data_IF_879061061360
#
_entry.id   IF_879061061360
#
_cell.length_a   1.000
_cell.length_b   1.000
_cell.length_c   1.000
_cell.angle_alpha   90.00
_cell.angle_beta   90.00
_cell.angle_gamma   90.00
#
_symmetry.space_group_name_H-M   'P 1'
#
loop_
_entity.id
_entity.type
_entity.pdbx_description
1 polymer ?
#
# COMPACT_ATOMS: atom_id res chain seq x y z
N UNK A 1 21.20 -13.41 49.04
CA UNK A 1 21.02 -13.98 47.44
C UNK A 1 21.98 -13.47 46.16
N UNK A 2 22.77 -14.58 46.30
CA UNK A 2 24.18 -15.02 45.31
C UNK A 2 24.07 -13.75 44.30
N UNK A 3 24.76 -13.05 44.06
CA UNK A 3 24.93 -12.28 43.13
C UNK A 3 26.05 -13.05 42.23
N UNK A 4 25.28 -13.98 41.26
CA UNK A 4 25.65 -14.10 40.15
C UNK A 4 26.10 -12.97 39.21
N UNK A 5 27.31 -13.27 38.91
CA UNK A 5 28.38 -12.69 37.71
C UNK A 5 27.62 -12.42 36.39
N UNK A 6 27.49 -11.41 35.66
CA UNK A 6 27.20 -11.46 34.36
C UNK A 6 27.84 -12.14 33.65
N UNK A 7 29.41 -12.88 33.95
CA UNK A 7 30.02 -13.57 33.12
C UNK A 7 29.70 -15.06 33.04
N UNK A 8 28.64 -15.20 34.30
CA UNK A 8 28.31 -16.85 34.26
C UNK A 8 27.02 -17.01 33.96
N UNK A 9 26.21 -15.99 33.28
CA UNK A 9 24.72 -16.05 33.02
C UNK A 9 25.20 -16.63 31.39
N UNK A 10 23.55 -17.35 30.82
CA UNK A 10 23.36 -17.25 29.55
C UNK A 10 23.02 -16.30 28.53
N UNK A 11 23.30 -16.41 27.16
CA UNK A 11 22.52 -15.39 26.38
C UNK A 11 21.67 -16.54 25.49
N UNK A 12 20.42 -16.55 25.89
CA UNK A 12 19.35 -17.32 24.86
C UNK A 12 18.98 -16.51 23.32
N UNK A 13 19.72 -16.89 22.56
CA UNK A 13 19.29 -16.23 20.68
C UNK A 13 18.09 -16.61 20.43
N UNK A 14 16.95 -16.05 19.22
CA UNK A 14 16.60 -15.95 18.27
C UNK A 14 15.88 -17.09 18.27
N UNK A 15 16.94 -18.09 18.19
CA UNK A 15 17.27 -19.34 16.98
C UNK A 15 17.01 -20.75 18.64
N UNK A 16 16.64 -20.19 19.49
CA UNK A 16 16.92 -21.13 20.69
C UNK A 16 18.33 -21.58 21.50
N UNK A 17 19.20 -21.47 20.59
CA UNK A 17 20.75 -21.94 20.82
C UNK A 17 21.11 -20.94 21.95
N UNK A 18 21.96 -21.44 23.17
CA UNK A 18 22.46 -20.75 24.30
C UNK A 18 23.78 -20.41 23.61
N UNK A 19 24.54 -19.16 24.32
CA UNK A 19 25.75 -18.92 24.41
C UNK A 19 26.32 -18.01 25.90
N UNK A 20 27.86 -18.26 26.12
CA UNK A 20 28.06 -17.86 27.56
C UNK A 20 27.87 -16.15 27.25
N UNK A 21 27.73 -15.39 28.13
CA UNK A 21 27.49 -13.66 28.01
C UNK A 21 28.94 -13.55 27.32
N UNK A 22 29.07 -12.41 26.59
CA UNK A 22 30.30 -11.87 26.30
C UNK A 22 30.07 -10.29 26.07
N UNK A 23 30.95 -9.90 27.09
CA UNK A 23 30.87 -8.33 27.06
C UNK A 23 31.68 -7.50 26.06
N UNK A 24 32.19 -8.41 25.49
CA UNK A 24 33.34 -7.79 23.91
C UNK A 24 32.34 -7.86 22.79
N UNK A 25 31.61 -8.33 22.67
CA UNK A 25 30.15 -8.74 21.45
C UNK A 25 29.68 -7.52 22.00
N UNK A 26 29.64 -7.03 22.87
CA UNK A 26 28.34 -5.52 23.35
C UNK A 26 29.10 -4.26 22.57
N UNK A 27 30.44 -4.34 23.25
CA UNK A 27 31.78 -3.35 22.67
C UNK A 27 31.61 -3.22 21.50
N UNK A 28 31.99 -4.29 20.53
CA UNK A 28 32.32 -4.27 18.77
C UNK A 28 30.82 -4.22 18.39
N UNK A 29 29.39 -4.56 18.76
CA UNK A 29 28.46 -4.33 18.43
C UNK A 29 28.29 -2.65 18.21
N UNK A 30 28.90 -2.18 19.65
CA UNK A 30 28.20 -0.71 19.48
C UNK A 30 29.43 0.03 18.90
N UNK A 31 30.50 -0.47 18.88
CA UNK A 31 31.81 0.72 17.90
C UNK A 31 31.89 0.19 16.82
N UNK A 32 31.64 -0.88 15.93
CA UNK A 32 30.95 -0.99 14.68
C UNK A 32 30.10 -0.51 14.18
N UNK A 33 28.53 -0.41 15.01
CA UNK A 33 27.45 0.46 14.80
C UNK A 33 27.86 2.30 14.36
N UNK A 34 28.96 2.80 15.49
CA UNK A 34 29.58 3.79 15.69
C UNK A 34 30.78 4.36 14.36
N UNK A 35 31.40 3.58 13.83
CA UNK A 35 31.88 3.49 12.76
C UNK A 35 30.86 3.10 11.25
N UNK A 36 30.04 2.59 11.13
CA UNK A 36 28.96 3.15 10.25
C UNK A 36 28.60 4.57 10.15
N UNK A 37 28.43 5.18 11.24
CA UNK A 37 27.72 6.56 11.06
C UNK A 37 29.17 7.72 11.77
N UNK A 38 30.35 7.40 11.01
CA UNK A 38 31.94 8.01 10.44
C UNK A 38 32.02 8.31 12.24
N UNK A 39 31.87 7.71 12.56
CA UNK A 39 32.67 7.21 14.45
C UNK A 39 33.83 6.32 14.43
N UNK A 40 34.63 6.95 15.36
CA UNK A 40 36.11 6.06 15.56
C UNK A 40 36.80 6.23 16.91
N UNK A 41 36.07 6.77 18.11
CA UNK A 41 36.41 6.45 19.41
C UNK A 41 35.80 5.34 20.11
N UNK A 42 36.92 4.11 19.72
CA UNK A 42 37.11 3.02 20.51
C UNK A 42 36.65 3.26 22.03
N UNK A 43 37.41 3.74 22.50
CA UNK A 43 36.97 4.12 24.36
C UNK A 43 35.91 4.63 24.72
N UNK A 44 34.93 5.48 23.74
CA UNK A 44 33.74 6.01 24.05
C UNK A 44 32.65 4.34 23.93
N UNK A 45 32.86 3.97 22.82
CA UNK A 45 32.37 3.14 22.74
C UNK A 45 32.64 1.77 24.01
N UNK A 46 33.33 1.76 24.48
CA UNK A 46 33.75 0.73 25.39
C UNK A 46 33.18 1.33 26.45
N UNK A 47 33.28 2.68 26.82
CA UNK A 47 32.64 3.37 28.24
C UNK A 47 30.44 2.94 28.13
N UNK A 48 30.25 2.99 26.57
CA UNK A 48 28.97 2.81 26.41
C UNK A 48 29.16 1.49 27.06
N UNK A 49 29.64 0.48 26.62
CA UNK A 49 29.12 -0.98 26.63
C UNK A 49 29.08 -1.15 28.04
N UNK A 50 30.12 -0.35 29.16
CA UNK A 50 30.08 -0.67 31.07
C UNK A 50 28.59 -0.16 30.87
N UNK A 51 28.24 0.83 30.80
CA UNK A 51 27.01 1.17 30.92
C UNK A 51 25.97 0.36 30.46
N UNK A 52 25.68 -0.34 29.73
CA UNK A 52 24.73 -1.01 28.90
C UNK A 52 24.86 -2.50 29.97
N UNK A 53 26.06 -2.74 30.13
CA UNK A 53 26.30 -3.77 31.45
C UNK A 53 25.82 -3.80 32.91
N UNK A 54 26.16 -2.59 33.51
CA UNK A 54 25.43 -2.31 34.14
C UNK A 54 23.43 -1.84 34.53
N UNK A 55 23.35 -1.88 32.91
CA UNK A 55 21.87 -1.67 33.20
C UNK A 55 21.02 -2.75 33.33
N UNK A 56 22.21 -3.98 32.12
CA UNK A 56 21.65 -5.24 32.41
C UNK A 56 21.81 -5.55 33.94
N UNK A 57 22.77 -5.53 34.42
CA UNK A 57 23.01 -6.14 36.18
C UNK A 57 22.00 -6.13 37.20
N UNK A 58 20.97 -4.34 36.64
CA UNK A 58 20.34 -3.90 37.43
C UNK A 58 19.04 -4.22 36.76
N UNK A 59 18.27 -5.07 35.97
CA UNK A 59 17.38 -5.32 35.60
C UNK A 59 17.24 -7.32 35.85
N UNK A 60 18.40 -7.85 35.93
CA UNK A 60 18.42 -9.07 35.71
C UNK A 60 18.56 -10.08 37.13
N UNK A 61 18.00 -9.29 38.45
CA UNK A 61 18.60 -9.69 39.82
C UNK A 61 17.70 -11.06 39.79
N UNK A 62 18.91 -12.52 39.60
CA UNK A 62 18.76 -14.09 40.25
C UNK A 62 17.85 -14.89 38.64
N UNK A 63 17.94 -14.06 37.50
CA UNK A 63 17.85 -14.66 36.25
C UNK A 63 19.29 -15.29 35.91
N UNK A 64 19.22 -16.26 35.69
CA UNK A 64 20.49 -17.08 34.73
C UNK A 64 20.65 -17.14 33.33
N UNK A 65 19.71 -17.14 32.89
CA UNK A 65 19.53 -16.65 31.24
C UNK A 65 19.18 -15.38 31.08
N UNK A 66 19.46 -14.32 29.88
CA UNK A 66 19.21 -13.50 29.50
C UNK A 66 18.92 -13.77 27.49
N UNK A 67 17.80 -13.17 27.60
CA UNK A 67 16.99 -13.06 26.20
C UNK A 67 18.53 -12.04 24.99
N UNK A 68 18.40 -12.52 24.04
CA UNK A 68 19.76 -11.80 23.09
C UNK A 68 18.88 -10.93 22.86
N UNK A 69 17.24 -10.50 22.90
CA UNK A 69 16.35 -9.21 22.72
C UNK A 69 16.40 -8.02 23.89
N UNK A 70 16.82 -8.47 25.16
CA UNK A 70 16.86 -7.65 25.96
C UNK A 70 18.37 -6.88 25.79
N UNK A 71 19.03 -7.59 25.47
CA UNK A 71 20.70 -7.05 25.48
C UNK A 71 20.98 -6.21 24.88
N UNK A 72 20.02 -5.93 23.45
CA UNK A 72 19.99 -5.13 22.05
C UNK A 72 19.28 -3.47 22.91
N UNK A 73 17.99 -4.29 23.07
CA UNK A 73 16.79 -3.06 23.73
C UNK A 73 18.08 -2.44 25.09
N UNK A 74 18.59 -2.89 25.85
CA UNK A 74 19.21 -2.05 26.48
C UNK A 74 20.82 -1.48 25.93
N UNK A 75 21.01 -1.66 24.67
CA UNK A 75 22.07 -1.31 24.06
C UNK A 75 21.96 0.10 23.43
N UNK A 76 20.66 -0.04 22.88
CA UNK A 76 19.11 1.14 21.74
C UNK A 76 19.09 2.01 23.05
N UNK A 77 18.60 1.41 24.37
CA UNK A 77 18.09 2.89 25.49
C UNK A 77 19.34 3.47 25.73
N UNK A 78 20.45 2.84 26.02
CA UNK A 78 21.50 3.50 26.84
C UNK A 78 22.57 4.61 25.66
N UNK A 79 22.74 4.40 24.43
CA UNK A 79 22.82 4.84 23.46
C UNK A 79 21.90 6.33 23.09
N UNK A 80 20.35 5.68 22.89
CA UNK A 80 19.55 7.16 23.18
C UNK A 80 20.07 8.07 24.38
N UNK A 81 19.42 7.57 25.28
CA UNK A 81 20.07 8.17 26.55
C UNK A 81 21.44 9.30 26.91
N UNK A 82 22.43 8.86 26.16
CA UNK A 82 23.95 9.12 26.04
C UNK A 82 24.18 10.27 24.75
N UNK A 83 22.93 10.38 24.17
CA UNK A 83 22.47 11.22 23.29
C UNK A 83 23.23 10.89 21.22
N UNK A 84 23.52 9.45 21.69
CA UNK A 84 24.06 8.64 20.35
C UNK A 84 23.30 8.14 19.86
N UNK A 85 21.98 8.71 18.92
CA UNK A 85 20.81 8.26 18.53
C UNK A 85 21.46 7.79 16.98
N UNK A 86 22.17 8.57 16.09
CA UNK A 86 22.67 7.80 15.59
C UNK A 86 23.15 6.72 15.04
N UNK A 87 24.11 6.14 15.97
CA UNK A 87 25.03 5.39 16.16
C UNK A 87 23.96 4.15 16.74
N UNK A 88 22.70 4.68 17.77
CA UNK A 88 21.54 3.31 17.85
C UNK A 88 20.73 2.85 16.76
N UNK A 89 20.48 3.99 15.91
CA UNK A 89 20.13 3.59 14.50
C UNK A 89 20.60 2.56 13.71
N UNK A 90 21.98 2.59 13.82
CA UNK A 90 23.07 1.67 12.93
C UNK A 90 22.77 0.06 13.73
N UNK A 91 22.65 0.53 15.00
CA UNK A 91 23.16 -0.46 15.70
C UNK A 91 21.51 -1.36 15.42
N UNK A 92 20.14 -0.88 15.44
CA UNK A 92 19.17 -1.27 15.09
C UNK A 92 19.43 -2.20 13.82
N UNK A 93 19.52 -1.58 12.91
CA UNK A 93 19.66 -1.63 11.39
C UNK A 93 20.33 -2.89 11.12
N UNK A 94 21.85 -2.75 11.94
CA UNK A 94 22.75 -4.06 12.14
C UNK A 94 21.90 -5.57 12.34
N UNK A 95 21.06 -5.28 13.66
CA UNK A 95 21.03 -6.92 14.24
C UNK A 95 19.76 -6.73 13.37
N UNK A 96 18.51 -6.02 13.11
CA UNK A 96 17.37 -6.45 12.05
C UNK A 96 17.85 -7.38 10.76
N UNK A 97 19.10 -6.27 10.01
CA UNK A 97 19.62 -7.23 8.99
C UNK A 97 20.47 -8.75 9.16
N UNK A 98 20.74 -8.68 10.56
CA UNK A 98 21.72 -10.05 10.88
C UNK A 98 20.77 -10.74 10.97
N UNK A 99 18.93 -10.88 11.67
CA UNK A 99 17.97 -11.28 11.71
C UNK A 99 17.67 -11.87 10.52
N UNK A 100 17.26 -11.32 9.49
CA UNK A 100 17.19 -11.66 8.30
C UNK A 100 17.96 -12.78 7.47
N UNK A 101 18.93 -12.55 7.58
CA UNK A 101 20.23 -13.35 7.18
C UNK A 101 20.03 -14.20 7.81
N UNK A 102 19.97 -14.83 9.09
CA UNK A 102 20.15 -16.27 9.67
C UNK A 102 18.53 -16.69 8.97
N UNK A 103 17.53 -15.93 8.89
CA UNK A 103 16.14 -16.55 8.63
C UNK A 103 16.72 -17.58 7.52
N UNK A 104 16.46 -19.05 7.74
CA UNK A 104 16.38 -19.92 6.87
C UNK A 104 15.70 -20.34 5.46
N UNK A 105 16.13 -19.77 4.62
CA UNK A 105 15.40 -19.71 3.23
C UNK A 105 14.98 -21.10 2.50
N UNK A 106 15.29 -22.25 3.07
CA UNK A 106 15.35 -23.78 2.60
C UNK A 106 13.88 -23.80 3.22
N UNK A 107 13.77 -23.73 4.19
CA UNK A 107 12.08 -23.69 4.87
C UNK A 107 11.42 -22.92 3.78
N UNK A 108 11.43 -22.19 2.95
CA UNK A 108 10.38 -21.76 2.21
C UNK A 108 9.89 -22.41 0.86
N UNK A 109 10.79 -23.43 0.74
CA UNK A 109 10.87 -24.38 -0.45
C UNK A 109 10.80 -24.01 -1.79
N UNK A 110 11.08 -22.68 -1.86
CA UNK A 110 11.45 -21.67 -3.27
C UNK A 110 13.05 -21.79 -3.61
N UNK A 111 13.25 -21.99 -4.78
CA UNK A 111 14.62 -21.92 -4.92
C UNK A 111 14.98 -20.80 -5.33
N UNK A 112 15.82 -19.81 -4.40
CA UNK A 112 16.52 -18.33 -4.48
C UNK A 112 17.49 -18.78 -5.71
N UNK A 113 17.35 -18.17 -6.81
CA UNK A 113 17.92 -18.07 -7.82
C UNK A 113 18.80 -16.89 -8.52
N UNK A 114 18.09 -15.85 -7.46
CA UNK A 114 18.76 -14.28 -7.87
C UNK A 114 19.54 -13.93 -6.94
N UNK A 115 19.28 -14.38 -5.50
CA UNK A 115 19.51 -13.92 -4.17
C UNK A 115 18.81 -12.94 -3.50
N UNK A 116 17.46 -13.19 -3.30
CA UNK A 116 16.61 -12.25 -2.90
C UNK A 116 16.56 -12.55 -1.10
N UNK A 117 16.60 -11.41 -0.41
CA UNK A 117 15.99 -12.13 1.05
C UNK A 117 14.48 -12.82 1.44
N UNK A 118 14.49 -13.49 2.92
CA UNK A 118 14.08 -14.49 2.91
C UNK A 118 12.60 -14.05 2.87
N UNK A 119 12.19 -12.38 3.41
CA UNK A 119 10.81 -11.51 3.16
C UNK A 119 10.56 -11.48 1.81
N UNK A 120 11.31 -11.26 0.96
CA UNK A 120 10.70 -11.08 -0.77
C UNK A 120 10.24 -12.34 -1.10
N UNK A 121 11.63 -13.85 -1.16
CA UNK A 121 11.05 -14.83 -1.41
C UNK A 121 9.86 -15.45 -0.74
N UNK A 122 9.28 -15.03 0.41
CA UNK A 122 8.06 -15.42 1.34
C UNK A 122 6.87 -14.81 0.63
N UNK A 123 7.07 -13.73 0.18
CA UNK A 123 6.11 -12.47 -0.23
C UNK A 123 5.62 -13.11 -1.97
N UNK A 124 6.52 -13.50 -2.45
CA UNK A 124 6.95 -13.99 -3.66
C UNK A 124 5.83 -15.51 -3.71
N UNK A 125 6.70 -16.37 -2.96
CA UNK A 125 5.89 -17.61 -2.65
C UNK A 125 4.87 -17.39 -2.54
N UNK A 126 4.23 -16.12 -1.60
CA UNK A 126 2.52 -16.32 -0.71
C UNK A 126 1.81 -16.21 -2.12
N UNK A 127 2.51 -15.08 -3.37
CA UNK A 127 1.71 -13.93 -4.29
C UNK A 127 1.94 -13.98 -5.55
N UNK A 128 2.92 -14.69 -5.75
CA UNK A 128 3.42 -14.43 -7.25
C UNK A 128 3.83 -15.55 -7.90
N UNK A 129 4.42 -16.73 -7.50
CA UNK A 129 5.34 -17.62 -8.57
C UNK A 129 3.75 -18.99 -9.01
N UNK A 130 3.91 -19.29 -9.75
CA UNK A 130 3.41 -20.16 -10.18
C UNK A 130 3.23 -21.14 -9.45
N UNK A 131 1.90 -21.75 -9.32
CA UNK A 131 1.85 -23.16 -9.13
C UNK A 131 1.25 -24.46 -9.57
N UNK A 132 1.43 -25.38 -9.85
CA UNK A 132 1.00 -26.51 -10.35
C UNK A 132 -0.96 -26.81 -9.99
N UNK A 133 -1.83 -27.59 -10.03
CA UNK A 133 -2.55 -27.91 -9.74
C UNK A 133 -3.22 -28.71 -8.08
N UNK A 134 -1.81 -29.52 -7.74
CA UNK A 134 -1.52 -29.58 -6.26
C UNK A 134 -1.08 -28.57 -5.45
N UNK A 135 -0.69 -27.13 -5.74
CA UNK A 135 -0.34 -26.34 -5.45
C UNK A 135 0.72 -25.91 -4.76
N UNK A 136 1.25 -26.95 -5.58
CA UNK A 136 2.95 -26.68 -5.21
C UNK A 136 3.58 -26.13 -6.04
N UNK A 137 4.76 -25.07 -5.07
CA UNK A 137 5.53 -23.87 -6.39
C UNK A 137 6.12 -24.36 -7.39
N UNK A 138 6.16 -24.48 -8.99
CA UNK A 138 6.82 -24.71 -9.91
C UNK A 138 7.81 -23.54 -10.59
N UNK A 139 7.80 -22.37 -10.21
CA UNK A 139 8.61 -21.13 -10.81
C UNK A 139 9.33 -20.42 -9.34
N UNK A 140 10.29 -20.70 -10.09
CA UNK A 140 11.56 -19.55 -9.44
C UNK A 140 11.46 -18.18 -9.71
N UNK A 141 12.23 -17.69 -8.41
CA UNK A 141 12.21 -16.05 -8.88
C UNK A 141 12.65 -15.26 -10.25
N UNK A 142 13.67 -15.91 -10.81
CA UNK A 142 14.10 -15.40 -12.29
C UNK A 142 13.26 -16.30 -13.34
N UNK A 143 12.31 -17.24 -12.69
CA UNK A 143 11.43 -17.80 -14.24
C UNK A 143 10.61 -16.80 -13.72
N UNK A 144 9.85 -16.39 -12.77
CA UNK A 144 8.62 -15.59 -12.81
C UNK A 144 8.83 -14.21 -13.86
N UNK A 145 10.33 -13.70 -13.72
CA UNK A 145 10.48 -12.67 -14.09
C UNK A 145 10.72 -12.49 -16.01
N UNK A 146 10.91 -13.79 -15.88
CA UNK A 146 11.58 -14.04 -17.39
C UNK A 146 10.08 -14.22 -18.06
N UNK A 147 8.84 -15.01 -17.56
CA UNK A 147 7.74 -14.93 -18.13
C UNK A 147 6.77 -13.90 -17.82
N UNK A 148 7.29 -12.90 -16.90
CA UNK A 148 6.42 -11.12 -16.76
C UNK A 148 7.04 -10.70 -18.19
N UNK A 149 8.30 -10.17 -18.42
CA UNK A 149 9.18 -9.87 -19.53
C UNK A 149 9.00 -10.40 -21.07
N UNK A 150 8.75 -11.74 -20.57
CA UNK A 150 8.43 -12.22 -22.45
C UNK A 150 6.87 -11.97 -22.65
N UNK A 151 5.86 -11.96 -21.51
CA UNK A 151 4.78 -11.71 -21.80
C UNK A 151 4.81 -10.37 -22.68
N UNK A 152 4.74 -9.45 -21.44
CA UNK A 152 5.02 -7.68 -22.24
C UNK A 152 5.87 -7.73 -22.86
N UNK A 153 6.95 -8.33 -23.66
CA UNK A 153 7.60 -7.60 -24.97
C UNK A 153 7.15 -8.54 -26.13
N UNK A 154 6.01 -9.37 -26.15
CA UNK A 154 5.04 -10.23 -27.35
C UNK A 154 4.40 -8.85 -28.02
N UNK A 155 4.02 -8.22 -27.68
CA UNK A 155 3.47 -7.15 -28.37
C UNK A 155 4.16 -5.91 -29.27
N UNK A 156 5.69 -6.09 -29.16
CA UNK A 156 6.79 -5.48 -30.24
C UNK A 156 6.17 -6.35 -31.49
N UNK A 157 6.15 -5.60 -32.66
CA UNK A 157 5.93 -5.77 -33.98
C UNK A 157 7.06 -7.00 -34.94
N UNK A 158 7.98 -7.02 -34.22
CA UNK A 158 9.75 -7.31 -34.81
C UNK A 158 9.97 -8.04 -33.71
N UNK A 159 10.50 -9.69 -34.05
CA UNK A 159 11.62 -10.09 -33.50
C UNK A 159 12.64 -9.33 -33.04
N UNK A 160 13.80 -8.37 -33.63
CA UNK A 160 14.64 -7.51 -32.87
C UNK A 160 13.76 -6.94 -31.59
N UNK A 161 12.85 -5.86 -32.06
CA UNK A 161 12.38 -5.27 -30.53
C UNK A 161 11.77 -6.10 -29.52
N UNK A 162 11.17 -7.59 -29.95
CA UNK A 162 10.77 -8.40 -29.05
C UNK A 162 11.93 -8.99 -28.17
N UNK A 163 12.88 -9.58 -28.91
CA UNK A 163 14.29 -9.64 -27.76
C UNK A 163 15.20 -8.98 -27.22
N UNK A 164 15.07 -7.41 -27.87
CA UNK A 164 15.64 -6.03 -27.51
C UNK A 164 14.72 -5.70 -25.74
N UNK A 165 13.29 -5.49 -26.07
CA UNK A 165 12.85 -5.49 -24.46
C UNK A 165 12.56 -6.72 -23.71
N UNK A 166 12.43 -7.76 -24.30
CA UNK A 166 12.52 -8.70 -23.53
C UNK A 166 14.01 -8.98 -22.05
N UNK A 167 15.06 -8.44 -22.79
CA UNK A 167 16.44 -8.12 -22.13
C UNK A 167 16.25 -6.80 -21.18
N UNK A 168 15.46 -5.76 -21.53
CA UNK A 168 15.50 -4.78 -20.98
C UNK A 168 14.49 -4.89 -20.29
N UNK A 169 13.09 -5.43 -20.34
CA UNK A 169 12.51 -5.93 -18.85
C UNK A 169 12.58 -6.49 -18.21
N UNK A 170 14.13 -7.68 -18.22
CA UNK A 170 14.22 -8.55 -17.65
C UNK A 170 15.77 -8.13 -16.81
N UNK A 171 16.37 -7.08 -17.12
CA UNK A 171 17.11 -6.61 -16.49
C UNK A 171 16.58 -5.43 -15.48
N UNK A 172 15.68 -4.79 -15.73
CA UNK A 172 15.13 -4.15 -14.53
C UNK A 172 14.88 -4.10 -13.48
N UNK A 173 13.96 -5.72 -13.63
CA UNK A 173 13.17 -6.20 -12.90
C UNK A 173 14.42 -7.21 -12.07
N UNK A 174 15.16 -7.62 -12.49
CA UNK A 174 16.43 -8.47 -11.71
C UNK A 174 17.26 -7.80 -10.83
N UNK A 175 17.80 -6.60 -11.43
CA UNK A 175 17.88 -5.32 -10.64
C UNK A 175 17.05 -4.65 -9.74
N UNK A 176 15.77 -4.89 -9.65
CA UNK A 176 15.10 -4.06 -8.50
C UNK A 176 14.91 -2.66 -8.80
N UNK A 177 15.43 -2.13 -9.68
CA UNK A 177 15.21 -0.51 -10.42
C UNK A 177 13.93 -0.58 -10.68
N UNK A 178 13.11 -1.25 -11.43
CA UNK A 178 11.42 -1.12 -11.42
C UNK A 178 10.67 -2.43 -11.34
N UNK A 179 9.78 -2.23 -11.02
CA UNK A 179 9.06 -3.63 -10.96
C UNK A 179 7.54 -2.91 -11.26
N UNK A 180 6.91 -4.01 -12.33
CA UNK A 180 5.36 -3.95 -12.45
C UNK A 180 4.49 -3.87 -11.50
N UNK A 181 3.08 -3.39 -11.89
CA UNK A 181 2.11 -3.56 -10.70
C UNK A 181 1.83 -4.67 -10.52
N UNK A 182 1.73 -5.44 -9.13
CA UNK A 182 1.22 -6.83 -8.70
C UNK A 182 0.65 -7.56 -9.24
N UNK A 183 -0.92 -7.07 -10.28
CA UNK A 183 -1.52 -7.71 -11.53
C UNK A 183 -0.76 -7.91 -12.15
N UNK A 184 0.12 -7.23 -13.30
CA UNK A 184 1.06 -7.46 -14.16
C UNK A 184 2.04 -8.64 -13.36
N UNK A 185 2.67 -9.09 -12.34
CA UNK A 185 3.61 -9.70 -11.50
C UNK A 185 2.81 -11.22 -11.49
N UNK A 186 1.27 -11.23 -11.13
CA UNK A 186 0.43 -12.11 -10.66
C UNK A 186 -0.05 -12.73 -12.33
N UNK A 187 -0.53 -12.04 -13.02
CA UNK A 187 -1.04 -12.32 -14.70
C UNK A 187 -0.25 -12.29 -15.41
N UNK A 188 0.82 -12.08 -15.76
CA UNK A 188 1.58 -12.05 -17.15
C UNK A 188 1.27 -13.63 -17.38
N UNK A 189 1.48 -13.61 -18.73
CA UNK A 189 1.64 -14.99 -19.07
C UNK A 189 0.91 -16.33 -18.89
N UNK A 190 -0.58 -15.59 -18.27
CA UNK A 190 -2.00 -16.67 -18.11
C UNK A 190 -2.62 -16.35 -19.86
N UNK A 191 -3.34 -17.96 -19.47
CA UNK A 191 -4.10 -17.59 -20.85
C UNK A 191 -4.98 -15.86 -20.87
N UNK A 192 -5.82 -15.72 -20.04
CA UNK A 192 -6.66 -14.43 -19.96
C UNK A 192 -6.25 -13.67 -18.46
N UNK A 193 -4.91 -12.78 -19.10
CA UNK A 193 -4.19 -12.45 -18.43
C UNK A 193 -4.95 -10.89 -17.83
N UNK A 194 -5.69 -10.27 -16.72
CA UNK A 194 -5.92 -9.17 -16.32
C UNK A 194 -4.73 -8.40 -15.47
N UNK A 195 -3.93 -7.57 -16.35
CA UNK A 195 -2.41 -6.96 -16.16
C UNK A 195 -3.14 -5.57 -15.53
N UNK A 196 -3.75 -4.95 -15.70
CA UNK A 196 -4.14 -3.28 -14.81
C UNK A 196 -4.51 -3.47 -13.13
N UNK A 197 -4.44 -2.93 -12.55
CA UNK A 197 -4.76 -2.91 -10.64
C UNK A 197 -5.85 -3.03 -10.54
N UNK A 198 -6.48 -1.87 -11.11
CA UNK A 198 -7.74 -0.98 -10.68
C UNK A 198 -8.94 -0.07 -12.02
N UNK A 199 -10.06 0.07 -11.82
CA UNK A 199 -10.46 0.18 -12.59
C UNK A 199 -11.08 1.57 -11.71
N UNK A 200 -12.39 2.44 -12.78
CA UNK A 200 -12.98 3.41 -12.24
C UNK A 200 -14.35 3.16 -12.96
N UNK A 201 -15.59 2.93 -12.18
CA UNK A 201 -16.77 3.07 -13.05
C UNK A 201 -17.74 3.76 -13.10
N UNK A 202 -18.54 4.27 -14.26
CA UNK A 202 -19.65 5.01 -13.62
C UNK A 202 -20.66 4.37 -13.25
N UNK A 203 -21.48 5.32 -12.32
CA UNK A 203 -22.85 5.03 -11.40
C UNK A 203 -23.68 5.85 -11.83
N UNK A 204 -25.24 5.58 -12.67
CA UNK A 204 -26.18 6.67 -12.88
C UNK A 204 -27.26 6.22 -11.97
N UNK A 205 -28.26 7.23 -11.94
CA UNK A 205 -29.65 6.72 -11.04
C UNK A 205 -30.31 6.04 -11.66
N UNK A 206 -29.96 4.42 -12.16
CA UNK A 206 -30.68 3.92 -12.88
C UNK A 206 -30.74 2.14 -12.40
N UNK A 207 -31.84 1.48 -12.41
CA UNK A 207 -31.18 0.30 -11.63
C UNK A 207 -30.74 -0.90 -12.61
N UNK A 208 -30.89 -0.29 -13.88
CA UNK A 208 -30.30 -1.34 -14.68
C UNK A 208 -28.62 -0.89 -15.02
N UNK A 209 -28.85 0.11 -14.95
CA UNK A 209 -26.81 0.76 -14.88
C UNK A 209 -26.41 0.38 -13.89
N UNK A 210 -26.87 0.65 -12.37
CA UNK A 210 -26.63 -0.22 -11.01
C UNK A 210 -26.18 -1.77 -11.44
N UNK A 211 -26.61 -2.31 -12.21
CA UNK A 211 -26.69 -3.99 -11.53
C UNK A 211 -25.56 -4.30 -13.60
N UNK A 212 -25.87 -3.78 -14.14
CA UNK A 212 -24.75 -3.40 -14.98
C UNK A 212 -23.25 -3.74 -14.60
N UNK A 213 -22.85 -2.01 -14.46
CA UNK A 213 -21.57 -1.41 -13.71
C UNK A 213 -21.13 -2.78 -12.42
N UNK A 214 -22.63 -3.58 -11.29
CA UNK A 214 -22.39 -4.31 -10.57
C UNK A 214 -21.71 -5.53 -11.12
N UNK A 215 -22.49 -6.06 -12.00
CA UNK A 215 -21.75 -7.27 -13.03
C UNK A 215 -20.56 -6.84 -13.74
N UNK A 216 -20.12 -5.88 -14.31
CA UNK A 216 -18.89 -6.02 -15.34
C UNK A 216 -17.66 -5.32 -13.95
N UNK A 217 -18.24 -5.10 -12.68
CA UNK A 217 -16.90 -4.43 -11.69
C UNK A 217 -16.52 -6.06 -11.57
N UNK A 218 -17.80 -6.82 -10.93
CA UNK A 218 -17.59 -7.81 -10.54
C UNK A 218 -16.81 -8.96 -11.66
N UNK A 219 -16.81 -8.89 -12.50
CA UNK A 219 -15.89 -10.05 -13.61
C UNK A 219 -14.49 -9.05 -13.19
N UNK A 220 -13.74 -7.88 -12.97
CA UNK A 220 -12.88 -7.63 -13.00
C UNK A 220 -12.32 -7.99 -11.68
N UNK A 221 -12.84 -8.12 -10.46
CA UNK A 221 -12.71 -8.35 -9.02
C UNK A 221 -12.78 -9.79 -9.05
N UNK A 222 -12.88 -10.40 -9.64
CA UNK A 222 -12.92 -12.51 -10.28
C UNK A 222 -11.42 -12.38 -10.80
N UNK A 223 -10.65 -11.34 -10.96
CA UNK A 223 -9.44 -11.36 -11.17
C UNK A 223 -8.72 -10.46 -10.75
N UNK A 224 -9.68 -10.19 -9.38
CA UNK A 224 -8.03 -8.70 -8.31
C UNK A 224 -8.23 -7.57 -8.64
N UNK A 225 -8.99 -7.13 -9.96
CA UNK A 225 -9.34 -5.50 -9.96
C UNK A 225 -9.94 -4.62 -8.87
N UNK A 226 -9.66 -4.19 -8.59
CA UNK A 226 -9.63 -3.22 -7.46
C UNK A 226 -11.07 -2.05 -8.38
N UNK A 227 -11.79 -1.49 -7.74
CA UNK A 227 -13.22 -0.90 -8.21
C UNK A 227 -13.72 0.50 -7.55
N UNK A 228 -13.45 1.80 -8.10
CA UNK A 228 -13.77 3.00 -8.00
C UNK A 228 -15.04 3.68 -8.53
N UNK A 229 -15.65 4.34 -7.68
CA UNK A 229 -16.92 4.53 -7.90
C UNK A 229 -17.07 5.62 -7.26
N UNK A 230 -18.40 6.94 -8.08
CA UNK A 230 -18.79 8.10 -7.08
C UNK A 230 -20.32 7.79 -7.17
N UNK A 231 -21.15 7.87 -6.22
CA UNK A 231 -22.23 7.71 -5.97
C UNK A 231 -23.31 9.00 -5.54
N UNK A 232 -22.74 9.95 -6.09
CA UNK A 232 -23.23 11.08 -5.90
C UNK A 232 -24.60 11.51 -7.13
N UNK A 233 -24.43 10.66 -7.65
CA UNK A 233 -25.74 10.76 -8.78
C UNK A 233 -26.74 9.65 -8.61
N UNK A 234 -26.66 8.82 -7.55
CA UNK A 234 -27.78 8.25 -6.97
C UNK A 234 -28.63 9.46 -6.06
N UNK A 235 -29.90 9.21 -6.21
CA UNK A 235 -31.00 9.72 -5.52
C UNK A 235 -30.46 9.98 -4.11
N UNK A 236 -31.08 10.63 -3.20
CA UNK A 236 -31.00 9.97 -1.36
C UNK A 236 -31.84 9.02 -1.09
N UNK A 237 -31.87 8.39 -0.27
CA UNK A 237 -32.45 7.81 0.76
C UNK A 237 -34.40 8.58 1.02
N UNK A 238 -35.31 7.75 0.96
CA UNK A 238 -35.96 8.59 0.73
C UNK A 238 -37.05 9.26 -0.41
N UNK A 239 -36.21 10.05 -1.47
CA UNK A 239 -36.54 10.16 -2.29
C UNK A 239 -37.46 9.07 -3.03
N UNK A 240 -38.20 10.02 -4.14
CA UNK A 240 -39.58 8.98 -5.14
C UNK A 240 -39.11 8.19 -5.66
N UNK A 241 -39.54 6.81 -6.03
CA UNK A 241 -39.31 5.98 -7.37
C UNK A 241 -40.38 6.09 -8.24
N UNK A 242 -40.66 6.15 -9.43
CA UNK A 242 -41.69 6.21 -9.85
C UNK A 242 -42.91 6.69 -9.77
N UNK A 243 -42.31 7.63 -9.22
CA UNK A 243 -43.74 8.79 -9.03
C UNK A 243 -44.06 8.34 -7.21
N UNK A 244 -44.03 7.04 -6.53
CA UNK A 244 -43.95 6.88 -5.38
C UNK A 244 -43.16 7.51 -4.45
N UNK A 245 -43.64 8.48 -3.40
CA UNK A 245 -42.59 9.47 -2.52
C UNK A 245 -42.02 8.16 -1.35
N UNK A 246 -40.86 8.35 -0.85
CA UNK A 246 -40.70 7.76 0.23
C UNK A 246 -40.02 6.01 0.03
N UNK A 247 -39.50 5.70 -1.02
CA UNK A 247 -39.26 4.64 -0.87
C UNK A 247 -37.67 4.19 -1.63
N UNK A 248 -36.98 5.36 -1.91
CA UNK A 248 -35.67 5.03 -2.66
C UNK A 248 -34.94 4.73 -1.30
N UNK A 249 -34.10 3.77 -1.35
CA UNK A 249 -32.63 3.72 -0.40
C UNK A 249 -31.28 4.06 -0.46
N UNK A 250 -31.56 5.36 -1.03
CA UNK A 250 -30.30 5.88 -1.46
C UNK A 250 -29.01 5.41 -1.75
N UNK A 251 -27.70 6.20 -2.22
CA UNK A 251 -26.17 5.56 -2.13
C UNK A 251 -25.75 4.75 -0.65
N UNK A 252 -25.86 4.93 0.10
CA UNK A 252 -25.60 3.99 0.73
C UNK A 252 -25.83 2.24 1.28
N UNK A 253 -26.86 2.17 0.64
CA UNK A 253 -27.51 0.98 0.60
C UNK A 253 -27.04 0.54 -0.59
N UNK A 254 -27.21 1.28 -1.60
CA UNK A 254 -26.31 0.90 -3.08
C UNK A 254 -24.73 0.17 -2.69
N UNK A 255 -23.82 1.43 -1.74
CA UNK A 255 -22.59 0.80 -1.43
C UNK A 255 -22.65 -0.92 -1.01
N UNK A 256 -23.91 -0.89 0.23
CA UNK A 256 -23.14 -1.97 0.92
C UNK A 256 -23.77 -3.34 -0.34
N UNK A 257 -24.33 -3.08 -1.29
CA UNK A 257 -24.64 -4.22 -2.27
C UNK A 257 -23.01 -4.41 -2.97
N UNK A 258 -22.46 -3.28 -3.22
CA UNK A 258 -21.23 -3.41 -4.06
C UNK A 258 -20.18 -4.03 -3.05
N UNK A 259 -20.09 -4.14 -1.71
CA UNK A 259 -19.29 -4.49 -0.93
C UNK A 259 -19.42 -5.54 -0.62
N UNK A 260 -20.71 -6.55 -0.52
CA UNK A 260 -20.86 -7.17 0.13
C UNK A 260 -20.50 -8.37 -1.85
N UNK A 261 -20.52 -8.03 -2.50
CA UNK A 261 -20.60 -8.31 -3.75
C UNK A 261 -19.08 -8.77 -4.25
N UNK A 262 -18.33 -7.83 -3.51
CA UNK A 262 -16.66 -7.69 -3.53
C UNK A 262 -16.07 -8.86 -2.16
N UNK A 263 -16.95 -8.86 -1.03
CA UNK A 263 -16.48 -9.95 -0.48
C UNK A 263 -16.92 -11.32 -0.89
N UNK A 264 -18.02 -11.47 -1.79
CA UNK A 264 -17.98 -13.32 -2.04
C UNK A 264 -17.15 -13.48 -3.04
N UNK A 265 -16.53 -12.46 -3.88
CA UNK A 265 -15.31 -13.05 -4.82
C UNK A 265 -13.82 -12.81 -4.65
N UNK A 266 -13.59 -14.24 -3.83
CA UNK A 266 -12.04 -14.17 -3.23
C UNK A 266 -11.14 -14.95 -4.71
N UNK A 267 -9.91 -14.24 -4.62
CA UNK A 267 -8.99 -15.29 -5.89
C UNK A 267 -8.01 -16.04 -5.21
N UNK A 268 -8.28 -17.32 -5.80
CA UNK A 268 -7.54 -18.09 -5.23
C UNK A 268 -7.29 -17.95 -3.81
N UNK A 269 -7.91 -17.87 -3.11
CA UNK A 269 -7.89 -18.21 -1.39
C UNK A 269 -6.87 -16.79 -1.11
N UNK A 270 -6.67 -16.06 -1.38
CA UNK A 270 -5.54 -15.11 -1.08
C UNK A 270 -4.86 -13.52 -1.28
N UNK A 271 -6.19 -13.21 -2.43
CA UNK A 271 -6.31 -11.53 -2.67
C UNK A 271 -7.67 -11.48 -2.48
N UNK A 272 -7.97 -10.25 -1.82
CA UNK A 272 -9.19 -9.37 -1.58
C UNK A 272 -9.04 -7.93 -2.29
N UNK A 273 -10.31 -7.99 -3.27
CA UNK A 273 -9.90 -6.85 -3.98
C UNK A 273 -10.57 -5.52 -2.98
N UNK A 274 -10.50 -4.10 -2.81
CA UNK A 274 -11.41 -3.34 -2.56
C UNK A 274 -12.11 -2.54 -3.60
N UNK A 275 -12.94 -1.20 -2.82
CA UNK A 275 -13.60 -0.90 -3.45
C UNK A 275 -13.24 0.39 -2.83
N UNK A 276 -13.33 2.12 -3.69
CA UNK A 276 -13.10 3.22 -3.35
C UNK A 276 -14.56 3.64 -3.93
N UNK A 277 -15.40 4.14 -2.67
CA UNK A 277 -16.83 4.39 -2.94
C UNK A 277 -16.63 6.25 -2.74
N UNK A 278 -16.88 7.09 -3.52
CA UNK A 278 -17.51 8.44 -3.03
C UNK A 278 -18.99 9.27 -3.44
N UNK A 279 -19.22 9.85 -2.08
CA UNK A 279 -20.05 10.71 -2.32
C UNK A 279 -19.54 12.43 -1.98
N UNK A 280 -20.25 13.16 -2.68
CA UNK A 280 -20.07 14.44 -2.98
C UNK A 280 -20.52 15.28 -1.92
N UNK A 281 -19.99 16.40 -1.05
CA UNK A 281 -20.34 17.06 -0.53
C UNK A 281 -21.57 17.38 -0.11
N UNK A 282 -22.01 17.87 -1.25
CA UNK A 282 -23.60 18.62 -1.62
C UNK A 282 -24.44 17.69 -1.40
N UNK A 283 -24.71 15.93 -1.20
CA UNK A 283 -24.99 15.25 -1.75
C UNK A 283 -25.75 15.27 -0.73
N UNK A 284 -27.70 15.00 0.49
CA UNK A 284 -28.52 15.04 1.04
C UNK A 284 -27.89 14.25 2.09
N UNK A 285 -27.43 12.73 1.71
CA UNK A 285 -27.76 11.81 2.36
C UNK A 285 -25.43 11.98 3.37
N UNK A 286 -25.49 13.14 3.23
CA UNK A 286 -23.68 13.38 3.46
C UNK A 286 -23.53 12.52 4.50
N UNK A 287 -24.14 12.97 5.26
CA UNK A 287 -24.00 12.82 6.87
C UNK A 287 -23.98 11.55 7.71
N UNK A 288 -24.69 10.77 6.48
CA UNK A 288 -25.59 8.75 7.14
C UNK A 288 -24.07 8.70 6.10
N UNK A 289 -23.45 9.18 5.25
CA UNK A 289 -22.31 8.42 4.39
C UNK A 289 -21.06 9.06 5.52
N UNK A 290 -20.91 10.11 5.84
CA UNK A 290 -20.22 10.28 6.66
C UNK A 290 -19.57 9.02 7.90
N UNK A 291 -20.97 9.06 8.58
CA UNK A 291 -21.24 8.36 9.95
C UNK A 291 -21.46 6.22 9.95
N UNK A 292 -21.20 5.93 8.19
CA UNK A 292 -21.63 4.55 7.85
C UNK A 292 -20.77 3.46 8.22
N UNK A 293 -19.42 3.98 8.46
CA UNK A 293 -18.59 3.06 9.06
C UNK A 293 -18.07 3.00 10.41
N UNK A 294 -18.62 3.74 11.59
CA UNK A 294 -18.98 4.03 12.87
C UNK A 294 -18.95 2.53 13.41
N UNK A 295 -19.89 1.76 13.24
CA UNK A 295 -19.97 0.66 13.38
C UNK A 295 -18.74 -0.68 12.43
N UNK A 296 -17.83 -1.09 13.46
CA UNK A 296 -16.76 -2.07 12.87
C UNK A 296 -17.24 -3.25 12.14
N UNK A 297 -16.42 -3.18 10.80
CA UNK A 297 -16.80 -4.36 10.19
C UNK A 297 -17.99 -3.64 8.87
N UNK A 298 -18.58 -3.33 9.30
CA UNK A 298 -19.76 -2.51 7.93
C UNK A 298 -19.15 -1.80 6.99
N UNK A 299 -19.28 -2.26 5.74
CA UNK A 299 -18.30 -1.96 4.85
C UNK A 299 -16.92 -1.99 4.89
N UNK A 300 -16.75 -3.34 5.46
CA UNK A 300 -15.24 -3.79 5.27
C UNK A 300 -14.72 -3.89 4.39
N UNK A 301 -14.93 -3.90 2.74
CA UNK A 301 -14.21 -4.06 1.43
C UNK A 301 -14.19 -2.76 0.67
N UNK A 302 -14.55 -1.69 1.42
CA UNK A 302 -15.16 -0.06 0.61
C UNK A 302 -14.64 0.69 1.36
N UNK A 303 -13.45 1.08 0.56
CA UNK A 303 -13.16 2.54 1.57
C UNK A 303 -14.27 3.58 1.00
N UNK A 304 -14.62 4.53 1.73
CA UNK A 304 -15.13 5.55 1.88
C UNK A 304 -14.26 6.99 1.98
N UNK A 305 -15.24 7.75 0.67
CA UNK A 305 -14.15 9.39 0.60
C UNK A 305 -15.23 10.29 0.21
N UNK A 306 -15.19 11.53 1.08
CA UNK A 306 -16.40 13.12 0.20
C UNK A 306 -14.98 13.53 -0.39
N UNK A 307 -15.91 13.56 -1.92
CA UNK A 307 -15.55 14.46 -3.06
C UNK A 307 -15.75 16.29 -2.46
N UNK A 308 -15.07 16.74 -2.51
CA UNK A 308 -14.66 18.20 -1.98
C UNK A 308 -14.68 19.22 -2.57
N UNK A 309 -14.93 20.54 -2.58
CA UNK A 309 -14.14 21.24 -3.41
C UNK A 309 -13.44 22.84 -3.00
N UNK A 310 -12.76 23.38 -3.84
CA UNK A 310 -12.03 24.31 -2.72
C UNK A 310 -13.29 25.51 -2.56
N UNK A 311 -14.56 25.42 -2.96
CA UNK A 311 -15.70 26.12 -2.12
C UNK A 311 -16.00 25.89 -1.05
N UNK A 312 -15.89 24.27 -0.81
CA UNK A 312 -16.60 24.00 0.07
C UNK A 312 -15.42 24.29 1.71
N UNK A 313 -14.17 23.74 1.21
CA UNK A 313 -13.22 23.91 2.04
C UNK A 313 -13.29 25.58 2.59
N UNK A 314 -13.28 26.16 1.26
CA UNK A 314 -13.46 27.75 1.63
C UNK A 314 -14.97 28.40 2.88
N UNK A 315 -15.97 27.64 2.43
CA UNK A 315 -16.66 28.11 3.25
C UNK A 315 -16.76 27.52 4.68
N UNK A 316 -15.97 25.80 4.50
CA UNK A 316 -15.74 25.35 6.56
C UNK A 316 -14.82 26.28 7.00
N UNK A 317 -14.02 26.84 6.52
CA UNK A 317 -13.10 28.20 6.96
C UNK A 317 -13.47 28.92 7.39
N UNK A 318 -14.68 29.61 7.14
CA UNK A 318 -14.95 30.16 7.42
C UNK A 318 -16.54 30.54 8.06
N UNK A 319 -17.09 29.12 8.07
CA UNK A 319 -18.04 28.97 9.02
C UNK A 319 -19.05 29.30 8.42
N UNK A 320 -19.54 29.27 7.10
CA UNK A 320 -20.36 29.46 5.82
C UNK A 320 -21.41 28.42 5.64
N UNK A 321 -22.65 28.48 5.23
CA UNK A 321 -23.19 27.51 4.96
C UNK A 321 -23.39 27.13 3.72
N UNK A 322 -23.90 25.76 3.72
CA UNK A 322 -23.74 24.96 2.60
C UNK A 322 -25.03 24.48 2.26
N UNK A 323 -25.26 24.03 0.86
CA UNK A 323 -26.40 23.79 0.41
C UNK A 323 -26.39 22.44 0.27
N UNK A 324 -27.26 21.47 0.63
CA UNK A 324 -27.49 20.05 0.18
C UNK A 324 -28.81 20.07 -0.82
N UNK A 325 -28.41 19.53 -2.16
CA UNK A 325 -28.63 19.22 -3.62
C UNK A 325 -29.28 17.87 -3.58
N UNK A 326 -30.48 18.03 -4.09
CA UNK A 326 -30.48 16.69 -4.33
C UNK A 326 -30.42 16.52 -6.01
N UNK A 327 -29.45 15.33 -6.02
CA UNK A 327 -29.16 15.20 -8.04
C UNK A 327 -30.27 14.98 -8.79
N UNK A 328 -31.34 14.57 -7.98
CA UNK A 328 -32.19 14.31 -9.75
C UNK A 328 -33.00 15.72 -9.74
N UNK A 329 -33.66 15.94 -8.47
CA UNK A 329 -34.44 17.33 -8.68
C UNK A 329 -33.60 18.80 -9.24
N UNK A 330 -32.13 18.86 -8.43
CA UNK A 330 -31.69 19.82 -8.51
C UNK A 330 -31.69 21.12 -7.48
N UNK A 331 -33.01 20.58 -6.43
CA UNK A 331 -33.37 21.49 -5.77
C UNK A 331 -32.64 21.49 -4.25
N UNK A 332 -32.34 22.64 -3.34
CA UNK A 332 -31.93 22.61 -2.30
C UNK A 332 -33.09 21.74 -1.49
N UNK A 333 -32.53 20.85 -0.58
CA UNK A 333 -33.18 20.05 0.40
C UNK A 333 -33.16 20.39 1.54
N UNK A 334 -31.80 21.03 1.98
CA UNK A 334 -31.37 21.63 3.23
C UNK A 334 -30.13 22.23 3.45
N UNK A 335 -30.42 23.26 4.16
CA UNK A 335 -29.25 24.23 4.62
C UNK A 335 -28.36 23.92 5.63
N UNK A 336 -27.26 24.00 5.75
CA UNK A 336 -26.37 23.32 7.09
C UNK A 336 -24.87 23.80 7.23
N UNK A 337 -24.17 23.90 8.32
CA UNK A 337 -22.90 24.66 8.46
C UNK A 337 -21.72 23.51 8.10
N UNK A 338 -21.16 24.45 6.70
CA UNK A 338 -20.18 23.92 6.13
C UNK A 338 -19.09 23.23 7.19
N UNK A 339 -18.83 23.85 8.28
CA UNK A 339 -17.93 23.37 9.26
C UNK A 339 -18.04 22.21 10.08
N UNK A 340 -19.47 22.19 9.86
CA UNK A 340 -20.30 20.92 10.82
C UNK A 340 -19.77 19.77 10.34
N UNK A 341 -19.81 19.78 8.60
CA UNK A 341 -19.77 18.30 8.14
C UNK A 341 -18.39 18.37 8.00
N UNK A 342 -17.15 19.53 7.74
CA UNK A 342 -15.67 18.84 8.01
C UNK A 342 -15.34 19.02 9.49
N UNK A 343 -16.24 18.98 9.96
CA UNK A 343 -15.77 18.38 11.76
C UNK A 343 -15.95 17.22 12.30
N UNK A 344 -17.48 16.96 11.46
CA UNK A 344 -17.97 15.35 11.40
C UNK A 344 -16.90 14.27 10.69
N UNK A 345 -16.29 14.93 9.69
CA UNK A 345 -15.51 13.87 8.69
C UNK A 345 -14.23 13.69 9.18
N UNK A 346 -13.56 15.06 9.90
CA UNK A 346 -12.73 14.43 10.88
C UNK A 346 -12.78 13.66 12.25
N UNK A 347 -13.62 14.15 13.02
CA UNK A 347 -14.24 13.08 14.03
C UNK A 347 -14.02 11.63 13.68
N UNK A 348 -14.72 11.25 12.53
CA UNK A 348 -15.05 10.18 12.15
C UNK A 348 -14.01 9.19 11.27
N UNK A 349 -13.01 10.11 10.81
CA UNK A 349 -11.89 9.32 10.00
C UNK A 349 -11.03 9.57 11.03
N UNK A 350 -10.76 10.14 12.18
CA UNK A 350 -9.76 10.07 13.56
C UNK A 350 -10.23 8.70 14.01
N UNK A 351 -11.95 8.56 14.33
CA UNK A 351 -12.09 7.28 15.15
C UNK A 351 -11.78 6.11 14.22
N UNK A 352 -11.93 6.12 12.73
CA UNK A 352 -12.01 5.03 12.01
C UNK A 352 -11.36 4.38 10.86
N UNK A 353 -10.42 5.67 10.43
CA UNK A 353 -9.34 5.72 9.89
C UNK A 353 -10.74 5.98 8.43
N UNK A 354 -11.77 6.20 8.25
CA UNK A 354 -12.72 6.75 7.12
C UNK A 354 -13.71 7.81 7.53
N UNK A 355 -14.17 8.59 6.55
CA UNK A 355 -14.14 8.80 5.30
C UNK A 355 -12.66 9.85 4.80
N UNK A 356 -12.11 9.49 4.19
CA UNK A 356 -10.76 9.92 3.14
C UNK A 356 -11.74 11.26 3.10
N UNK A 357 -10.51 11.88 1.61
CA UNK A 357 -10.95 13.39 1.10
C UNK A 357 -10.72 13.36 -0.38
N UNK A 358 -11.00 13.11 -1.23
CA UNK A 358 -11.31 13.63 -2.49
C UNK A 358 -11.61 14.94 -3.27
N UNK A 359 -10.63 15.97 -3.16
CA UNK A 359 -10.62 17.08 -3.54
C UNK A 359 -10.89 17.37 -5.38
N UNK A 360 -11.61 17.33 -5.43
CA UNK A 360 -12.39 17.57 -7.20
C UNK A 360 -12.07 18.58 -7.88
N UNK A 361 -11.78 19.50 -7.36
CA UNK A 361 -11.21 20.71 -7.64
C UNK A 361 -9.72 21.11 -8.02
N UNK A 362 -9.35 20.73 -7.00
CA UNK A 362 -7.53 19.96 -7.49
C UNK A 362 -7.43 19.10 -7.99
N UNK A 363 -8.25 17.68 -8.73
CA UNK A 363 -7.85 16.99 -9.30
C UNK A 363 -8.86 16.99 -10.68
N UNK A 364 -8.98 18.59 -10.88
CA UNK A 364 -9.95 18.93 -11.64
C UNK A 364 -9.13 20.54 -12.47
N UNK A 365 -8.40 20.75 -11.52
CA UNK A 365 -8.38 22.36 -11.73
C UNK A 365 -6.58 22.13 -12.11
N UNK A 366 -6.26 23.19 -12.90
CA UNK A 366 -4.73 23.16 -13.49
C UNK A 366 -4.37 22.72 -14.55
N UNK A 367 -5.06 22.66 -15.86
CA UNK A 367 -4.20 22.08 -17.35
C UNK A 367 -3.59 21.31 -17.55
N UNK A 368 -3.12 20.52 -18.75
CA UNK A 368 -2.88 18.81 -18.90
C UNK A 368 -1.77 18.00 -18.38
N UNK A 369 -1.63 18.22 -17.37
CA UNK A 369 -1.45 17.33 -16.19
C UNK A 369 -1.71 16.69 -14.82
N UNK A 370 -2.78 17.74 -14.90
CA UNK A 370 -4.30 16.74 -13.50
C UNK A 370 -4.94 16.01 -14.53
N UNK A 371 -5.66 16.56 -15.21
CA UNK A 371 -7.19 16.50 -16.31
C UNK A 371 -7.19 17.16 -17.50
N UNK A 372 -5.70 16.14 -18.45
CA UNK A 372 -5.71 16.80 -19.94
C UNK A 372 -6.69 16.25 -20.79
N UNK A 373 -8.08 15.75 -20.53
CA UNK A 373 -9.08 15.43 -21.23
C UNK A 373 -10.53 16.65 -20.80
N UNK A 374 -10.21 17.76 -19.98
CA UNK A 374 -11.28 18.21 -19.02
C UNK A 374 -12.60 18.82 -20.07
N UNK A 375 -11.62 19.46 -21.40
CA UNK A 375 -12.24 20.47 -22.05
C UNK A 375 -13.22 19.42 -23.16
N UNK A 376 -12.98 17.94 -23.07
CA UNK A 376 -13.36 17.24 -23.77
C UNK A 376 -14.21 15.74 -23.67
N UNK A 377 -13.94 15.53 -22.50
CA UNK A 377 -14.53 14.47 -21.45
C UNK A 377 -15.06 15.35 -20.30
N UNK A 378 -15.00 16.17 -19.88
CA UNK A 378 -15.78 17.04 -18.86
C UNK A 378 -14.91 16.58 -17.31
N UNK A 379 -15.37 16.47 -15.98
CA UNK A 379 -14.86 16.58 -14.72
C UNK A 379 -14.10 14.93 -14.90
N UNK A 380 -13.53 14.83 -14.10
CA UNK A 380 -12.99 13.09 -13.56
C UNK A 380 -13.30 13.39 -12.11
N UNK A 381 -14.46 12.65 -11.56
CA UNK A 381 -15.30 12.67 -10.46
C UNK A 381 -14.87 11.12 -9.55
N UNK A 382 -13.97 10.49 -9.58
CA UNK A 382 -13.47 9.27 -8.97
C UNK A 382 -12.11 8.97 -9.49
N UNK A 383 -11.59 7.96 -8.23
CA UNK A 383 -10.10 7.75 -8.12
C UNK A 383 -10.72 6.37 -8.02
N UNK A 384 -9.62 5.23 -8.41
CA UNK A 384 -9.43 3.87 -7.61
C UNK A 384 -9.56 3.65 -6.09
N UNK A 385 -9.40 2.40 -5.63
CA UNK A 385 -9.40 1.83 -4.34
C UNK A 385 -8.63 2.83 -3.52
N UNK A 386 -7.34 2.99 -3.71
CA UNK A 386 -6.11 3.58 -2.78
C UNK A 386 -6.33 5.38 -3.27
N UNK A 387 -7.24 5.46 -4.04
CA UNK A 387 -6.89 7.28 -4.06
C UNK A 387 -6.14 8.31 -4.69
N UNK A 388 -4.80 7.04 -5.12
CA UNK A 388 -3.72 8.16 -5.91
C UNK A 388 -4.47 7.96 -7.43
N UNK A 389 -4.98 7.26 -8.20
CA UNK A 389 -5.08 7.46 -9.38
C UNK A 389 -6.46 8.21 -10.23
N UNK A 390 -6.64 9.86 -10.55
CA UNK A 390 -7.89 10.04 -10.62
C UNK A 390 -7.96 9.49 -12.27
N UNK A 391 -9.23 9.06 -12.64
CA UNK A 391 -9.52 8.29 -13.43
C UNK A 391 -10.82 8.33 -14.31
N UNK A 392 -11.24 8.69 -15.68
CA UNK A 392 -12.28 8.59 -16.03
C UNK A 392 -13.45 6.95 -16.37
N UNK A 393 -14.78 7.12 -15.99
CA UNK A 393 -15.00 5.91 -16.21
C UNK A 393 -14.83 5.17 -16.99
N UNK A 394 -14.92 3.83 -17.24
CA UNK A 394 -14.24 2.39 -17.72
C UNK A 394 -12.13 3.06 -18.02
N UNK A 395 -11.41 3.65 -17.24
CA UNK A 395 -10.26 3.84 -17.45
C UNK A 395 -9.55 3.11 -16.80
N UNK A 396 -8.29 2.11 -16.84
CA UNK A 396 -8.06 1.27 -15.90
C UNK A 396 -6.61 1.65 -15.66
N UNK A 397 -6.07 1.68 -13.90
CA UNK A 397 -4.95 1.59 -13.71
C UNK A 397 -3.34 0.94 -13.72
N UNK A 398 -2.58 1.44 -15.27
CA UNK A 398 -1.61 0.35 -15.05
C UNK A 398 -0.40 1.41 -14.44
N UNK A 399 -0.24 0.41 -13.33
CA UNK A 399 1.36 0.77 -12.27
C UNK A 399 2.38 -0.01 -12.50
N UNK A 400 3.47 0.66 -12.16
CA UNK A 400 4.78 -0.03 -11.94
C UNK A 400 5.77 1.02 -10.82
N UNK A 401 6.47 0.70 -10.50
CA UNK A 401 7.08 1.02 -9.23
C UNK A 401 8.69 1.19 -9.43
N UNK A 402 8.78 2.35 -9.22
CA UNK A 402 10.54 2.59 -9.38
C UNK A 402 11.10 2.65 -7.76
N UNK A 403 12.53 1.84 -7.48
CA UNK A 403 13.26 1.58 -6.41
C UNK A 403 13.88 2.92 -6.32
N UNK A 404 14.01 4.13 -6.10
CA UNK A 404 14.94 5.07 -5.96
C UNK A 404 15.92 4.96 -5.24
N UNK A 405 16.13 4.17 -4.44
CA UNK A 405 17.66 3.15 -3.61
C UNK A 405 18.27 2.92 -4.21
N UNK A 406 18.07 2.46 -5.74
CA UNK A 406 18.67 1.71 -6.81
C UNK A 406 19.74 2.71 -7.54
N UNK A 407 19.18 3.97 -7.35
CA UNK A 407 20.01 5.22 -8.10
C UNK A 407 20.65 6.11 -7.02
N UNK A 408 20.55 5.48 -5.68
CA UNK A 408 21.83 6.53 -5.15
C UNK A 408 23.14 5.66 -4.59
N UNK A 409 23.79 6.34 -5.22
CA UNK A 409 25.22 6.24 -4.96
C UNK A 409 26.31 7.27 -4.48
N UNK A 410 26.98 6.74 -3.38
CA UNK A 410 27.87 7.92 -2.66
C UNK A 410 27.09 8.82 -2.56
N UNK A 411 26.35 9.13 -1.60
CA UNK A 411 25.32 10.19 -1.45
C UNK A 411 24.81 10.47 -2.32
N UNK A 412 25.06 10.35 -3.22
CA UNK A 412 24.28 11.29 -5.15
C UNK A 412 23.33 10.62 -5.66
N UNK A 413 22.27 11.29 -6.30
CA UNK A 413 21.14 10.48 -7.35
C UNK A 413 21.34 10.57 -8.51
N UNK A 414 21.22 9.62 -9.22
CA UNK A 414 21.96 9.02 -10.19
C UNK A 414 20.58 9.36 -11.40
N UNK A 415 19.88 10.76 -11.74
CA UNK A 415 19.07 11.39 -12.15
C UNK A 415 19.22 10.47 -13.59
N UNK A 416 20.33 10.02 -14.35
CA UNK A 416 20.79 10.10 -15.78
C UNK A 416 20.68 8.58 -15.94
N UNK A 417 20.61 7.39 -14.94
CA UNK A 417 20.09 6.74 -14.87
C UNK A 417 18.74 6.11 -15.04
N UNK A 418 18.16 7.18 -13.62
CA UNK A 418 16.79 6.74 -13.36
C UNK A 418 16.31 7.72 -14.92
N UNK A 419 16.77 8.50 -16.00
CA UNK A 419 15.95 8.71 -17.57
C UNK A 419 15.73 7.67 -17.97
N UNK A 420 16.97 6.74 -18.43
CA UNK A 420 16.56 5.69 -18.53
C UNK A 420 16.66 4.69 -18.39
N UNK A 421 16.05 4.19 -17.26
CA UNK A 421 15.11 3.22 -16.32
C UNK A 421 13.58 3.80 -17.01
N UNK A 422 13.75 4.93 -16.98
CA UNK A 422 11.75 5.57 -16.69
C UNK A 422 11.60 5.23 -18.58
N UNK A 423 12.66 5.38 -19.83
CA UNK A 423 12.01 5.11 -20.78
C UNK A 423 11.82 3.75 -21.19
N UNK A 424 12.31 2.72 -20.29
CA UNK A 424 12.06 1.48 -20.80
C UNK A 424 10.73 1.01 -19.93
N UNK A 425 10.80 1.58 -18.82
CA UNK A 425 9.25 1.38 -18.13
C UNK A 425 8.01 1.83 -18.11
N UNK A 426 8.44 2.78 -19.19
CA UNK A 426 6.96 3.97 -19.65
C UNK A 426 6.63 2.78 -20.84
N UNK A 427 7.82 2.10 -21.90
CA UNK A 427 7.40 1.34 -22.90
C UNK A 427 6.58 0.08 -22.50
N UNK A 428 6.69 -0.65 -21.28
CA UNK A 428 6.87 -1.98 -20.85
C UNK A 428 5.47 -1.67 -19.72
N UNK A 429 4.68 -0.24 -19.84
CA UNK A 429 3.34 -0.24 -19.38
C UNK A 429 2.41 0.34 -20.75
N UNK A 430 3.01 0.47 -21.93
CA UNK A 430 2.24 0.55 -23.15
C UNK A 430 2.41 -0.44 -23.90
N UNK A 431 2.45 -2.13 -23.01
CA UNK A 431 1.75 -3.72 -23.61
C UNK A 431 0.58 -3.34 -23.40
N UNK A 432 -0.41 -2.79 -24.61
CA UNK A 432 -1.68 -2.86 -24.55
C UNK A 432 -2.46 -4.12 -25.19
N UNK A 433 -1.98 -4.75 -25.45
CA UNK A 433 -2.47 -6.12 -26.13
C UNK A 433 -3.30 -7.31 -25.18
N UNK A 434 -3.25 -6.64 -23.71
CA UNK A 434 -3.74 -7.18 -22.70
C UNK A 434 -4.84 -7.02 -22.05
N UNK A 435 -5.82 -6.36 -22.13
CA UNK A 435 -7.07 -6.18 -21.29
C UNK A 435 -8.31 -6.28 -22.29
#
# INVERSE_FOLDING_TARGET
MNDISLLDKKIIKADGSEEIFNSEKIFRGIFKAAENVGGTNESLAKDLSLEVISFLKSKLNGELTIPSMLVGEAVEKILIEKGHAKTAKAFIIYRENKKHLRQDKSSLGVVDDIGFSYNTLYILKQRYLKRNEKGEIIETPKGMIERIARALSKVEKTSIKRKRYFKEFFDLMVNFEFLPGSRTMANAGKASPQLANCFVWPIADDINNVFDILYKSTLIKKHGGGCGYNFSSIRPEGDSVAGIPEIAAGPVKMIEMFNLMTSLFRQEGKYESGNMAILNVDHPDIFNFISAKQNDGYLSKTNISIGITDKFMEAAIHNKDWKLINPRTKKVVNIVSARSILDLMATIAWQTGDPGIVNLSAMNKGTARSNPLLKKKGMIMATNPCGEVPLYPFESCNLGYVNFVKFVKNGKFNYKRLAEVMKVAVRLGRSRNIL
#
